data_IF_005989332379
#
_entry.id   IF_005989332379
#
_cell.length_a   1.000
_cell.length_b   1.000
_cell.length_c   1.000
_cell.angle_alpha   90.00
_cell.angle_beta   90.00
_cell.angle_gamma   90.00
#
_symmetry.space_group_name_H-M   'P 1'
#
loop_
_entity.id
_entity.type
_entity.pdbx_description
1 polymer ?
#
# COMPACT_ATOMS: atom_id res chain seq x y z
N UNK A 1 45.08 15.66 -42.58
CA UNK A 1 46.15 16.51 -41.79
C UNK A 1 45.62 17.08 -40.76
N UNK A 2 46.50 16.52 -39.50
CA UNK A 2 47.72 16.52 -38.85
C UNK A 2 47.57 15.58 -37.10
N UNK A 3 48.40 14.61 -37.08
CA UNK A 3 48.35 13.23 -36.13
C UNK A 3 49.23 14.36 -34.91
N UNK A 4 48.57 13.09 -33.61
CA UNK A 4 49.68 12.74 -32.82
C UNK A 4 49.03 13.32 -31.36
N UNK A 5 48.71 12.13 -30.31
CA UNK A 5 49.61 11.17 -29.81
C UNK A 5 50.81 11.50 -28.89
N UNK A 6 50.77 11.53 -27.60
CA UNK A 6 51.78 11.02 -26.38
C UNK A 6 51.59 11.06 -25.80
N UNK A 7 51.55 9.66 -25.36
CA UNK A 7 51.55 8.82 -23.96
C UNK A 7 53.14 9.74 -23.42
N UNK A 8 53.28 9.77 -21.97
CA UNK A 8 53.78 9.28 -20.96
C UNK A 8 53.86 8.74 -19.68
N UNK A 9 54.66 8.06 -18.80
CA UNK A 9 55.18 7.01 -18.04
C UNK A 9 55.69 7.22 -17.06
N UNK A 10 55.48 6.61 -15.88
CA UNK A 10 56.06 6.41 -14.68
C UNK A 10 56.28 7.39 -13.82
N UNK A 11 55.95 7.16 -12.09
CA UNK A 11 56.86 6.76 -11.22
C UNK A 11 56.62 7.55 -9.77
N UNK A 12 56.35 6.84 -8.69
CA UNK A 12 56.42 6.35 -7.45
C UNK A 12 56.57 7.24 -6.67
N UNK A 13 56.95 7.77 -5.08
CA UNK A 13 56.56 7.23 -4.08
C UNK A 13 55.46 7.74 -2.81
N UNK A 14 55.48 6.85 -2.12
CA UNK A 14 55.23 7.36 -0.46
C UNK A 14 54.16 8.46 0.03
N UNK A 15 53.60 7.62 1.62
CA UNK A 15 53.23 6.84 2.07
C UNK A 15 52.62 7.40 3.26
N UNK A 16 51.93 6.58 4.23
CA UNK A 16 51.76 6.22 5.21
C UNK A 16 50.05 6.76 5.54
N UNK A 17 49.34 5.96 6.80
CA UNK A 17 49.13 4.77 7.63
C UNK A 17 47.76 4.98 7.80
N UNK A 18 46.62 4.16 7.88
CA UNK A 18 45.56 3.96 9.11
C UNK A 18 45.34 3.07 9.35
N UNK A 19 45.11 2.84 10.67
CA UNK A 19 44.69 1.51 11.35
C UNK A 19 43.97 0.33 11.31
N UNK A 20 44.04 -0.89 11.14
CA UNK A 20 43.42 -2.18 11.36
C UNK A 20 42.76 -2.02 12.58
N UNK A 21 41.79 -2.39 13.04
CA UNK A 21 41.18 -2.68 14.14
C UNK A 21 40.82 -3.80 14.13
N UNK A 22 41.24 -5.32 14.91
CA UNK A 22 41.38 -6.51 14.90
C UNK A 22 39.62 -6.86 15.46
N UNK A 23 39.31 -8.31 15.83
CA UNK A 23 37.95 -9.15 16.08
C UNK A 23 39.01 -9.52 17.73
N UNK A 24 38.17 -9.41 18.34
CA UNK A 24 38.05 -10.34 19.52
C UNK A 24 36.91 -10.48 20.54
N UNK A 25 36.78 -11.65 21.33
CA UNK A 25 35.65 -12.77 21.71
C UNK A 25 35.05 -12.53 22.90
N UNK A 26 33.73 -12.95 23.11
CA UNK A 26 33.25 -13.27 24.62
C UNK A 26 33.59 -13.56 25.34
N UNK A 27 33.47 -12.93 26.64
CA UNK A 27 32.80 -14.40 27.72
C UNK A 27 31.76 -14.24 28.35
N UNK A 28 31.04 -14.98 28.92
CA UNK A 28 29.80 -15.35 29.67
C UNK A 28 30.44 -14.75 30.80
N UNK A 29 29.26 -14.17 32.06
CA UNK A 29 29.37 -14.23 33.19
C UNK A 29 27.83 -14.59 33.67
N UNK A 30 27.23 -15.35 34.59
CA UNK A 30 26.35 -16.04 35.16
C UNK A 30 25.86 -15.40 36.49
N UNK A 31 24.63 -14.99 37.09
CA UNK A 31 24.03 -15.34 38.03
C UNK A 31 22.97 -14.28 38.72
N UNK A 32 21.85 -14.06 38.97
CA UNK A 32 21.39 -14.13 39.93
C UNK A 32 19.89 -13.96 39.68
N UNK A 33 18.71 -14.97 39.76
CA UNK A 33 17.33 -15.05 40.14
C UNK A 33 16.87 -14.35 41.38
N UNK A 34 16.19 -13.51 41.84
CA UNK A 34 15.18 -12.91 42.64
C UNK A 34 13.80 -12.97 42.17
N UNK A 35 12.75 -13.79 42.42
CA UNK A 35 11.48 -13.76 42.29
C UNK A 35 10.67 -12.70 42.89
N UNK A 36 9.80 -12.22 42.52
CA UNK A 36 8.69 -11.51 43.67
C UNK A 36 7.80 -10.97 42.26
N UNK A 37 6.72 -11.29 42.77
CA UNK A 37 5.47 -11.38 41.67
C UNK A 37 5.32 -9.51 41.52
N UNK A 38 5.66 -9.00 40.99
CA UNK A 38 4.68 -7.63 40.68
C UNK A 38 3.83 -8.10 40.12
N UNK A 39 2.53 -7.35 41.29
CA UNK A 39 0.84 -7.61 40.33
C UNK A 39 0.76 -6.58 39.06
N UNK A 40 1.08 -7.24 38.11
CA UNK A 40 0.10 -6.37 36.79
C UNK A 40 -1.44 -6.12 36.90
N UNK A 41 -1.41 -5.02 36.86
CA UNK A 41 -2.89 -4.22 36.67
C UNK A 41 -3.13 -4.44 35.65
N UNK A 42 -4.01 -5.37 35.05
CA UNK A 42 -4.42 -5.36 33.76
C UNK A 42 -5.35 -4.21 33.48
N UNK A 43 -4.56 -3.08 32.99
CA UNK A 43 -5.37 -2.09 32.64
C UNK A 43 -6.23 -2.50 31.04
N UNK A 44 -7.51 -2.88 31.24
CA UNK A 44 -8.04 -3.21 29.70
C UNK A 44 -8.01 -2.02 29.35
N UNK A 45 -7.48 -1.74 28.32
CA UNK A 45 -7.62 -0.87 26.66
C UNK A 45 -8.95 -1.12 26.43
N UNK A 46 -9.88 -0.25 26.56
CA UNK A 46 -11.10 0.41 26.19
C UNK A 46 -10.33 -0.24 24.75
N UNK A 47 -11.09 -0.95 23.38
CA UNK A 47 -11.16 -0.88 22.44
C UNK A 47 -11.45 0.28 22.20
N UNK A 48 -10.81 1.08 21.24
CA UNK A 48 -11.17 1.99 20.58
C UNK A 48 -12.28 2.01 19.23
N UNK A 49 -12.98 2.18 19.13
CA UNK A 49 -14.07 1.30 17.90
C UNK A 49 -14.30 3.15 16.97
N UNK A 50 -13.88 2.43 15.48
CA UNK A 50 -14.02 3.39 14.38
C UNK A 50 -14.91 3.19 13.66
N UNK A 51 -15.66 4.24 13.22
CA UNK A 51 -16.78 3.95 11.70
C UNK A 51 -15.76 4.37 10.84
N UNK A 52 -15.45 3.08 9.93
CA UNK A 52 -15.21 3.42 8.86
C UNK A 52 -16.06 3.37 7.21
N UNK A 53 -15.91 4.46 6.60
CA UNK A 53 -16.69 4.34 5.18
C UNK A 53 -16.21 3.08 4.46
N UNK A 54 -16.55 2.25 3.51
CA UNK A 54 -16.16 0.91 2.75
C UNK A 54 -16.69 1.26 1.54
N UNK A 55 -16.13 0.78 0.32
CA UNK A 55 -16.11 0.56 -0.97
C UNK A 55 -15.90 -0.44 -1.85
N UNK A 56 -16.42 -0.94 -2.56
CA UNK A 56 -16.26 -2.67 -3.10
C UNK A 56 -16.28 -1.81 -4.66
N UNK A 57 -15.59 -2.51 -5.94
CA UNK A 57 -16.27 -2.43 -7.24
C UNK A 57 -14.56 -3.59 -8.46
N UNK A 58 -15.06 -2.91 -9.61
CA UNK A 58 -14.27 -3.94 -10.48
C UNK A 58 -13.89 -2.78 -10.98
N UNK A 59 -12.17 -2.99 -10.98
CA UNK A 59 -11.20 -1.76 -11.70
C UNK A 59 -10.33 -2.43 -12.90
N UNK A 60 -9.66 -1.69 -13.63
CA UNK A 60 -8.66 -1.92 -14.62
C UNK A 60 -7.53 -1.44 -14.23
N UNK A 61 -6.56 -1.75 -13.56
CA UNK A 61 -5.44 -1.49 -13.38
C UNK A 61 -4.60 -0.52 -13.91
N UNK A 62 -4.23 0.80 -13.93
CA UNK A 62 -3.52 1.40 -14.93
C UNK A 62 -1.83 1.32 -15.11
N UNK A 63 -1.45 1.08 -13.14
CA UNK A 63 0.21 1.32 -13.10
C UNK A 63 0.41 1.32 -11.90
N UNK A 64 1.53 1.16 -11.07
CA UNK A 64 1.80 1.11 -9.77
C UNK A 64 2.99 2.62 -9.60
N UNK A 65 2.84 3.48 -8.13
CA UNK A 65 3.36 4.51 -8.74
C UNK A 65 3.99 3.90 -6.56
N UNK A 66 5.60 4.48 -6.49
CA UNK A 66 5.86 4.42 -5.21
C UNK A 66 6.44 6.09 -4.62
N UNK A 67 6.36 5.85 -3.24
CA UNK A 67 6.98 7.72 -2.89
C UNK A 67 7.41 6.95 -1.31
N UNK A 68 8.27 7.76 -0.84
CA UNK A 68 8.78 7.72 0.70
C UNK A 68 7.81 8.52 1.04
N UNK A 69 7.23 7.73 2.68
CA UNK A 69 6.43 8.34 3.88
C UNK A 69 7.05 8.56 4.97
N UNK A 70 7.81 9.70 5.05
CA UNK A 70 7.92 9.41 6.87
C UNK A 70 9.65 8.23 7.12
N UNK A 71 10.02 8.23 6.04
CA UNK A 71 11.25 7.36 5.82
C UNK A 71 10.98 6.07 5.62
N UNK A 72 9.46 5.81 5.04
CA UNK A 72 8.33 4.38 4.52
C UNK A 72 8.38 4.50 3.51
N UNK A 73 8.89 3.81 2.17
CA UNK A 73 8.26 3.53 1.14
C UNK A 73 6.74 2.75 1.15
N UNK A 74 6.08 3.94 0.22
CA UNK A 74 4.47 3.15 0.52
C UNK A 74 4.11 3.21 -1.14
N UNK A 75 3.36 2.49 -1.33
CA UNK A 75 2.72 2.12 -2.80
C UNK A 75 1.43 2.86 -2.95
N UNK A 76 1.02 3.40 -3.82
CA UNK A 76 -0.25 3.66 -5.18
C UNK A 76 -0.41 3.08 -5.81
N UNK A 77 -1.56 2.13 -5.97
CA UNK A 77 -2.28 2.05 -7.56
C UNK A 77 -3.08 2.17 -7.88
N UNK A 78 -2.88 3.02 -9.47
CA UNK A 78 -3.63 3.95 -10.41
C UNK A 78 -4.63 3.02 -10.89
N UNK A 79 -6.06 3.12 -11.08
CA UNK A 79 -6.63 2.44 -11.39
C UNK A 79 -8.03 3.09 -12.56
N UNK A 80 -8.99 2.33 -13.24
CA UNK A 80 -10.04 3.00 -13.79
C UNK A 80 -10.84 2.22 -13.08
N UNK A 81 -12.08 2.73 -12.41
CA UNK A 81 -12.80 1.79 -11.58
C UNK A 81 -14.30 2.00 -13.13
N UNK A 82 -14.78 0.74 -13.11
CA UNK A 82 -15.77 0.71 -13.95
C UNK A 82 -17.07 1.38 -13.27
N UNK A 83 -17.99 1.72 -13.92
CA UNK A 83 -19.07 2.84 -13.07
C UNK A 83 -20.07 2.38 -14.38
N UNK A 84 -21.54 2.74 -13.81
CA UNK A 84 -22.89 2.54 -14.80
C UNK A 84 -23.37 1.69 -14.95
N UNK A 85 -24.31 1.44 -16.50
CA UNK A 85 -25.05 0.65 -16.78
C UNK A 85 -24.18 -0.38 -18.01
N UNK A 86 -24.30 -1.68 -18.01
CA UNK A 86 -23.24 -2.77 -19.21
C UNK A 86 -23.62 -1.93 -20.09
N UNK A 87 -24.14 -1.78 -20.87
CA UNK A 87 -24.03 -0.78 -22.31
C UNK A 87 -23.63 0.46 -22.31
N UNK A 88 -23.03 1.15 -21.47
CA UNK A 88 -22.58 2.59 -21.38
C UNK A 88 -21.92 2.71 -19.95
N UNK A 89 -20.85 1.81 -20.03
CA UNK A 89 -19.84 1.83 -18.88
C UNK A 89 -18.67 3.08 -18.84
N UNK A 90 -18.81 4.04 -17.55
CA UNK A 90 -17.59 5.08 -17.86
C UNK A 90 -16.67 4.54 -16.65
N UNK A 91 -15.91 5.45 -17.17
CA UNK A 91 -14.30 4.93 -16.08
C UNK A 91 -14.00 5.95 -14.94
N UNK A 92 -13.91 5.92 -13.79
CA UNK A 92 -13.39 6.69 -12.87
C UNK A 92 -12.22 6.49 -12.12
N UNK A 93 -11.29 7.34 -12.24
CA UNK A 93 -10.05 7.66 -11.80
C UNK A 93 -9.51 6.99 -10.06
N UNK A 94 -9.23 6.34 -9.95
CA UNK A 94 -8.98 6.00 -8.81
C UNK A 94 -7.06 6.16 -8.70
N UNK A 95 -6.81 6.16 -7.47
CA UNK A 95 -5.47 6.27 -6.97
C UNK A 95 -5.71 6.04 -4.95
N UNK A 96 -5.39 4.16 -4.93
CA UNK A 96 -5.33 4.05 -3.77
C UNK A 96 -4.47 3.31 -3.08
N UNK A 97 -4.01 3.94 -2.11
CA UNK A 97 -2.90 3.74 -0.99
C UNK A 97 -3.00 2.20 -0.81
N UNK A 98 -2.07 1.71 -0.95
CA UNK A 98 -1.39 0.52 -0.43
C UNK A 98 -0.78 -0.08 0.63
N UNK A 99 -1.45 -0.09 1.74
CA UNK A 99 -1.40 -0.10 3.28
C UNK A 99 -1.03 -1.31 3.83
N UNK A 100 -1.56 -2.53 3.48
CA UNK A 100 -1.62 -3.76 4.04
C UNK A 100 -1.37 -4.37 3.20
N UNK A 101 -0.53 -5.85 4.11
CA UNK A 101 0.74 -6.48 2.79
C UNK A 101 0.05 -7.47 2.30
N UNK A 102 -0.96 -7.49 2.66
CA UNK A 102 -1.98 -8.81 1.49
C UNK A 102 -2.19 -8.27 -0.12
N UNK A 103 -3.01 -6.84 -0.58
CA UNK A 103 -2.90 -6.33 -0.82
C UNK A 103 -1.46 -6.07 -1.92
N UNK A 104 -0.79 -5.88 -1.15
CA UNK A 104 0.18 -5.78 -1.95
C UNK A 104 1.45 -6.66 -2.36
N UNK A 105 1.46 -7.85 -1.64
CA UNK A 105 2.37 -9.27 -2.07
C UNK A 105 1.34 -9.04 -3.45
N UNK A 106 0.03 -9.22 -3.74
CA UNK A 106 -0.58 -9.74 -4.68
C UNK A 106 -0.24 -8.83 -6.13
N UNK A 107 -0.03 -7.74 -5.79
CA UNK A 107 0.19 -6.31 -6.45
C UNK A 107 1.38 -6.86 -6.98
N UNK A 108 2.69 -6.95 -6.30
CA UNK A 108 3.87 -6.99 -5.85
C UNK A 108 4.20 -8.17 -7.14
N UNK A 109 3.65 -9.74 -6.95
CA UNK A 109 3.88 -10.97 -7.64
C UNK A 109 3.09 -10.64 -9.39
N UNK A 110 2.43 -10.03 -9.66
CA UNK A 110 2.13 -9.46 -10.51
C UNK A 110 2.21 -8.46 -11.35
N UNK A 111 3.48 -7.17 -10.98
CA UNK A 111 4.20 -6.21 -11.16
C UNK A 111 4.19 -6.22 -12.85
N UNK A 112 4.80 -7.11 -13.16
CA UNK A 112 5.03 -7.53 -14.61
C UNK A 112 3.95 -7.14 -15.39
N UNK A 113 2.95 -7.94 -15.20
CA UNK A 113 1.57 -8.16 -16.24
C UNK A 113 1.22 -6.43 -16.04
N UNK A 114 1.04 -5.92 -14.49
CA UNK A 114 0.56 -4.44 -14.41
C UNK A 114 1.20 -3.73 -14.97
N UNK A 115 2.63 -3.52 -15.37
CA UNK A 115 3.50 -2.53 -15.93
C UNK A 115 3.24 -2.74 -17.56
N UNK A 116 2.85 -3.55 -17.93
CA UNK A 116 3.33 -4.32 -18.98
C UNK A 116 2.36 -3.76 -19.96
N UNK A 117 2.99 -2.89 -21.28
CA UNK A 117 1.96 -2.38 -22.40
C UNK A 117 1.31 -3.59 -22.84
N UNK A 118 -0.06 -2.99 -23.30
CA UNK A 118 -1.05 -3.15 -23.57
C UNK A 118 -1.90 -4.86 -23.07
N UNK A 119 -1.43 -4.66 -22.29
CA UNK A 119 -1.82 -5.95 -21.18
C UNK A 119 -2.85 -5.86 -20.16
N UNK A 120 -4.55 -6.38 -19.61
CA UNK A 120 -5.51 -5.73 -19.25
C UNK A 120 -5.65 -6.13 -18.29
N UNK A 121 -4.84 -5.89 -17.20
CA UNK A 121 -5.31 -6.56 -15.89
C UNK A 121 -6.43 -5.97 -15.23
N UNK A 122 -7.66 -6.85 -14.48
CA UNK A 122 -8.73 -6.39 -14.15
C UNK A 122 -8.92 -7.00 -12.74
N UNK A 123 -9.20 -6.09 -11.96
CA UNK A 123 -9.54 -6.23 -10.34
C UNK A 123 -10.89 -6.25 -9.76
N UNK A 124 -11.27 -6.88 -8.75
CA UNK A 124 -12.45 -7.24 -8.03
C UNK A 124 -11.67 -6.26 -6.42
N UNK A 125 -12.18 -5.64 -6.01
CA UNK A 125 -11.04 -4.72 -4.88
C UNK A 125 -12.28 -4.82 -3.81
N UNK A 126 -11.68 -4.36 -3.09
CA UNK A 126 -12.34 -3.54 -1.28
C UNK A 126 -11.66 -2.43 -0.97
N UNK A 127 -12.33 -1.35 -0.64
CA UNK A 127 -11.30 -0.04 0.11
C UNK A 127 -12.02 0.73 0.87
N UNK A 128 -11.24 1.38 1.41
CA UNK A 128 -12.07 2.43 2.43
C UNK A 128 -11.55 3.59 2.51
N UNK A 129 -12.35 4.18 3.04
CA UNK A 129 -12.49 6.10 3.21
C UNK A 129 -12.42 6.47 2.30
N UNK A 130 -12.84 6.70 1.24
CA UNK A 130 -12.68 7.68 -0.62
C UNK A 130 -12.80 8.72 -0.22
N UNK A 131 -12.15 9.75 -0.98
CA UNK A 131 -12.16 10.48 -0.04
C UNK A 131 -11.59 11.80 -1.50
N UNK A 132 -11.62 12.81 -2.14
CA UNK A 132 -11.33 13.48 -2.83
C UNK A 132 -9.77 14.27 -2.83
N UNK A 133 -8.58 13.64 -3.87
CA UNK A 133 -7.24 13.81 -3.51
C UNK A 133 -7.07 15.09 -4.52
N UNK A 134 -6.18 15.64 -4.25
CA UNK A 134 -5.82 16.73 -5.46
C UNK A 134 -4.52 16.51 -5.65
N UNK A 135 -4.16 16.36 -7.28
CA UNK A 135 -2.95 16.16 -7.66
C UNK A 135 -2.53 17.45 -8.67
N UNK A 136 -0.93 17.28 -9.11
CA UNK A 136 -0.86 18.06 -10.19
C UNK A 136 -0.66 16.97 -11.59
N UNK A 137 -1.13 17.21 -12.87
CA UNK A 137 -1.13 16.48 -13.75
C UNK A 137 0.81 16.35 -14.13
N UNK A 138 1.39 16.00 -14.66
CA UNK A 138 2.61 15.60 -14.98
C UNK A 138 2.57 15.81 -16.01
N UNK A 139 1.93 15.08 -17.27
CA UNK A 139 1.74 14.90 -18.60
C UNK A 139 0.89 15.11 -19.29
N UNK A 140 0.64 15.14 -20.64
CA UNK A 140 -0.93 15.20 -21.38
C UNK A 140 -0.38 16.97 -21.69
N UNK A 141 -1.59 17.60 -22.92
CA UNK A 141 -2.00 18.37 -22.72
C UNK A 141 -1.99 19.98 -21.56
N UNK A 142 -2.65 19.10 -20.60
CA UNK A 142 -2.82 19.75 -19.23
C UNK A 142 -2.03 19.59 -17.86
N UNK A 143 -0.52 19.29 -18.78
CA UNK A 143 0.56 18.98 -17.31
C UNK A 143 0.53 20.29 -17.01
N UNK A 144 0.83 20.32 -15.54
CA UNK A 144 0.90 21.61 -14.39
C UNK A 144 0.02 22.05 -13.99
N UNK A 145 -1.45 21.34 -14.29
CA UNK A 145 -2.54 21.84 -13.82
C UNK A 145 -2.73 20.98 -12.88
N UNK A 146 -4.14 21.21 -12.06
CA UNK A 146 -4.17 21.04 -10.89
C UNK A 146 -6.06 19.77 -11.06
N UNK A 147 -5.52 18.56 -11.24
CA UNK A 147 -6.04 17.63 -10.99
C UNK A 147 -7.13 17.19 -9.88
N UNK A 148 -8.07 16.23 -9.97
CA UNK A 148 -8.48 15.53 -8.42
C UNK A 148 -8.68 14.22 -8.61
N UNK A 149 -9.21 13.70 -8.09
CA UNK A 149 -9.02 12.13 -8.17
C UNK A 149 -9.84 11.29 -6.77
N UNK A 150 -10.54 10.30 -6.97
CA UNK A 150 -10.62 9.40 -5.43
C UNK A 150 -9.48 8.06 -5.28
N UNK A 151 -9.45 9.14 -3.99
CA UNK A 151 -8.28 8.14 -3.13
C UNK A 151 -9.12 7.77 -2.07
N UNK A 152 -8.41 6.59 -1.31
CA UNK A 152 -8.59 5.61 0.02
C UNK A 152 -7.47 4.52 -0.05
N UNK A 153 -7.49 3.98 0.38
CA UNK A 153 -6.61 2.60 1.10
C UNK A 153 -7.44 1.37 0.95
N UNK A 154 -6.34 0.48 -0.43
CA UNK A 154 -6.86 -0.15 -0.75
C UNK A 154 -6.37 -1.85 0.38
N UNK A 155 -8.01 -1.85 0.62
CA UNK A 155 -7.97 -2.62 1.57
C UNK A 155 -7.97 -4.28 1.46
N UNK A 156 -8.27 -4.76 -0.16
CA UNK A 156 -8.23 -6.06 -0.42
C UNK A 156 -8.52 -6.04 -2.25
N UNK A 157 -7.77 -7.30 -2.92
CA UNK A 157 -8.11 -7.80 -3.86
C UNK A 157 -8.29 -8.98 -3.64
N UNK A 158 -10.09 -9.03 -4.13
CA UNK A 158 -10.67 -10.20 -4.33
C UNK A 158 -10.43 -11.34 -5.26
N UNK A 159 -10.34 -10.60 -6.55
CA UNK A 159 -9.83 -11.28 -7.29
C UNK A 159 -8.88 -10.71 -8.67
N UNK A 160 -7.70 -11.12 -9.49
CA UNK A 160 -6.86 -10.39 -10.45
C UNK A 160 -7.33 -11.58 -11.38
N UNK A 161 -7.66 -11.12 -12.50
CA UNK A 161 -7.36 -11.59 -14.29
C UNK A 161 -6.55 -10.86 -15.38
N UNK A 162 -5.83 -11.23 -15.99
CA UNK A 162 -4.74 -10.61 -16.63
C UNK A 162 -5.17 -11.37 -17.47
N UNK A 163 -5.30 -10.09 -19.31
CA UNK A 163 -6.23 -10.43 -20.40
C UNK A 163 -7.63 -11.53 -20.30
N UNK A 164 -7.85 -11.42 -19.23
CA UNK A 164 -9.60 -12.21 -19.11
C UNK A 164 -9.05 -13.83 -18.01
N UNK A 165 -7.60 -13.69 -18.03
CA UNK A 165 -7.41 -15.13 -17.18
C UNK A 165 -7.04 -14.99 -16.14
N UNK A 166 -7.79 -16.10 -15.16
CA UNK A 166 -7.82 -15.95 -13.16
C UNK A 166 -6.00 -16.27 -12.67
N UNK A 167 -5.80 -14.81 -12.50
CA UNK A 167 -3.85 -15.45 -11.95
C UNK A 167 -4.07 -15.27 -10.39
N UNK A 168 -5.53 -14.69 -9.80
CA UNK A 168 -5.18 -14.65 -8.19
C UNK A 168 -6.99 -14.18 -7.90
N UNK A 169 -6.53 -15.23 -7.00
CA UNK A 169 -8.01 -15.34 -5.68
C UNK A 169 -7.87 -15.12 -4.63
N UNK A 170 -8.61 -14.61 -3.88
CA UNK A 170 -8.37 -13.87 -2.53
C UNK A 170 -9.39 -15.49 -1.67
N UNK A 171 -8.88 -16.35 -1.40
CA UNK A 171 -9.77 -17.59 -0.75
C UNK A 171 -9.85 -17.49 0.67
N UNK A 172 -9.32 -16.26 1.72
CA UNK A 172 -9.85 -15.98 2.84
C UNK A 172 -11.49 -15.76 2.78
N UNK A 173 -11.78 -16.60 3.37
CA UNK A 173 -13.63 -15.84 4.09
C UNK A 173 -12.89 -15.20 5.36
N UNK A 174 -13.58 -14.22 5.42
CA UNK A 174 -13.42 -12.57 6.33
C UNK A 174 -14.73 -12.46 6.73
N UNK A 175 -15.88 -13.60 7.47
CA UNK A 175 -16.68 -13.20 8.58
C UNK A 175 -16.48 -12.53 9.49
N UNK A 176 -17.34 -11.11 9.71
CA UNK A 176 -17.19 -10.59 10.50
C UNK A 176 -17.32 -11.37 11.65
N UNK A 177 -16.49 -11.18 12.66
CA UNK A 177 -16.38 -12.28 14.08
C UNK A 177 -17.50 -10.60 14.70
N UNK A 178 -18.91 -11.02 14.71
CA UNK A 178 -20.12 -9.90 15.47
C UNK A 178 -20.18 -11.14 16.72
N UNK A 179 -19.64 -11.08 17.86
CA UNK A 179 -19.59 -11.97 18.67
C UNK A 179 -20.83 -11.51 20.14
N UNK A 180 -21.86 -11.92 19.27
CA UNK A 180 -23.08 -12.01 20.74
C UNK A 180 -24.12 -10.89 20.30
N UNK A 181 -25.29 -11.75 19.70
CA UNK A 181 -26.45 -11.21 20.34
C UNK A 181 -27.30 -10.47 21.33
N UNK A 182 -27.74 -9.44 21.32
CA UNK A 182 -28.77 -9.10 22.32
C UNK A 182 -29.85 -8.16 21.78
N UNK A 183 -31.10 -9.39 21.32
CA UNK A 183 -32.31 -8.55 21.00
C UNK A 183 -33.11 -7.91 21.77
N UNK A 184 -33.55 -6.75 21.38
CA UNK A 184 -34.91 -6.37 21.82
C UNK A 184 -34.89 -4.96 22.67
N UNK A 185 -35.10 -4.22 22.69
CA UNK A 185 -35.69 -3.16 22.77
C UNK A 185 -36.03 -2.07 22.39
N UNK A 186 -36.90 -1.82 21.51
CA UNK A 186 -38.11 -0.33 21.49
C UNK A 186 -37.49 1.07 21.37
N UNK A 187 -37.13 2.07 20.51
CA UNK A 187 -37.21 3.32 20.14
C UNK A 187 -37.96 3.68 19.02
N UNK A 188 -38.93 4.00 19.27
CA UNK A 188 -39.41 4.76 18.49
C UNK A 188 -38.75 6.03 17.76
N UNK A 189 -38.51 5.72 16.11
CA UNK A 189 -38.24 6.81 15.22
C UNK A 189 -39.20 8.05 15.11
N UNK A 190 -38.77 9.06 15.45
CA UNK A 190 -39.41 10.69 15.45
C UNK A 190 -38.82 10.74 13.68
N UNK A 191 -39.90 11.28 12.79
CA UNK A 191 -40.18 11.63 11.82
C UNK A 191 -39.65 12.95 12.27
N UNK A 192 -39.05 13.79 12.68
CA UNK A 192 -38.66 15.12 12.79
C UNK A 192 -37.58 15.48 12.46
N UNK A 193 -37.08 15.04 10.94
CA UNK A 193 -35.29 15.83 10.53
C UNK A 193 -36.24 16.59 9.51
N UNK A 194 -35.80 18.31 10.02
CA UNK A 194 -36.43 19.59 8.84
C UNK A 194 -35.09 19.34 7.78
N UNK A 195 -35.33 19.51 6.55
CA UNK A 195 -34.78 20.03 5.96
C UNK A 195 -34.65 21.18 5.42
#
# INVERSE_FOLDING_TARGET
MSTSTKANDSKKTTGSAAKKSATAKKPNSSVANSSAPAKRSSTSAEETRYFNEFGSGLAYVNSISEFVDSGKTRTHLHMSVIQGPENNVHYEYHRLLVVSEYPYDAIMKHREAIEAKGVKVLIRFKMVNPRVEKFIKRSGEDAGELGTCIGGILTRILTMKVDGELVFEDKRTFEHSNAKNQTESDSSFDDDIPF
#
